data_IF_402577263726
#
_entry.id   IF_402577263726
#
_cell.length_a   1.000
_cell.length_b   1.000
_cell.length_c   1.000
_cell.angle_alpha   90.00
_cell.angle_beta   90.00
_cell.angle_gamma   90.00
#
_symmetry.space_group_name_H-M   'P 1'
#
loop_
_entity.id
_entity.type
_entity.pdbx_description
1 polymer ?
#
# COMPACT_ATOMS: atom_id res chain seq x y z
N UNK A 1 -46.02 -4.41 4.48
CA UNK A 1 -45.54 -5.02 3.61
C UNK A 1 -43.61 -4.99 4.74
N UNK A 2 -43.51 -6.38 5.10
CA UNK A 2 -41.75 -6.29 6.06
C UNK A 2 -40.87 -6.35 4.43
N UNK A 3 -39.95 -5.02 5.17
CA UNK A 3 -38.52 -5.56 4.40
C UNK A 3 -37.58 -5.80 5.31
N UNK A 4 -37.32 -7.42 4.52
CA UNK A 4 -36.22 -8.03 5.30
C UNK A 4 -34.84 -7.69 4.97
N UNK A 5 -34.42 -7.95 5.95
CA UNK A 5 -32.55 -7.73 6.19
C UNK A 5 -32.00 -8.47 5.15
N UNK A 6 -30.80 -7.85 4.38
CA UNK A 6 -29.88 -9.03 3.87
C UNK A 6 -28.74 -8.94 4.60
N UNK A 7 -28.45 -9.99 5.11
CA UNK A 7 -27.68 -10.49 5.50
C UNK A 7 -26.14 -10.27 4.48
N UNK A 8 -25.18 -9.46 4.19
CA UNK A 8 -24.23 -9.92 3.69
C UNK A 8 -22.74 -10.25 4.30
N UNK A 9 -22.67 -11.16 3.85
CA UNK A 9 -21.47 -12.72 3.48
C UNK A 9 -20.69 -11.54 3.81
N UNK A 10 -19.64 -11.38 4.61
CA UNK A 10 -18.28 -11.14 4.04
C UNK A 10 -17.64 -11.94 5.07
N UNK A 11 -17.02 -13.17 4.54
CA UNK A 11 -16.02 -14.22 4.50
C UNK A 11 -15.11 -13.98 4.52
N UNK A 12 -13.30 -13.57 4.80
CA UNK A 12 -12.27 -14.95 4.48
C UNK A 12 -11.20 -13.53 3.13
N UNK A 13 -10.42 -13.45 3.92
CA UNK A 13 -8.79 -13.37 3.93
C UNK A 13 -8.20 -13.03 5.04
N UNK A 14 -8.17 -13.51 5.87
CA UNK A 14 -6.86 -13.90 6.63
C UNK A 14 -5.52 -14.57 6.35
N UNK A 15 -4.28 -13.89 6.08
CA UNK A 15 -3.53 -14.41 5.73
C UNK A 15 -3.20 -14.73 7.01
N UNK A 16 -3.05 -16.10 7.89
CA UNK A 16 -2.44 -16.66 9.04
C UNK A 16 -1.13 -17.18 7.98
N UNK A 17 0.05 -16.30 7.85
CA UNK A 17 1.16 -16.96 7.92
C UNK A 17 1.85 -17.26 9.55
N UNK A 18 0.98 -18.76 9.75
CA UNK A 18 1.90 -19.85 10.88
C UNK A 18 3.37 -20.47 10.98
N UNK A 19 4.09 -19.49 10.63
CA UNK A 19 5.67 -19.95 10.66
C UNK A 19 5.77 -20.67 11.73
N UNK A 20 5.95 -21.77 11.98
CA UNK A 20 5.64 -22.65 13.03
C UNK A 20 6.91 -23.38 13.08
N UNK A 21 8.13 -22.34 13.34
CA UNK A 21 9.21 -23.33 13.29
C UNK A 21 9.19 -24.45 14.46
N UNK A 22 8.89 -25.28 14.59
CA UNK A 22 9.47 -26.12 15.82
C UNK A 22 10.32 -26.68 15.69
N UNK A 23 11.57 -26.06 15.82
CA UNK A 23 12.74 -26.05 16.32
C UNK A 23 12.85 -26.88 17.53
N UNK A 24 12.78 -28.57 17.25
CA UNK A 24 13.03 -29.83 18.00
C UNK A 24 14.69 -29.40 17.97
N UNK A 25 15.03 -28.85 18.91
CA UNK A 25 16.09 -28.93 18.99
C UNK A 25 16.56 -29.92 20.44
N UNK A 26 16.56 -30.89 19.73
CA UNK A 26 17.42 -32.12 20.37
C UNK A 26 18.59 -31.69 21.06
N UNK A 27 18.50 -31.03 21.89
CA UNK A 27 19.48 -31.36 23.27
C UNK A 27 20.11 -32.91 23.05
N UNK A 28 21.27 -32.77 22.83
CA UNK A 28 22.41 -34.18 22.83
C UNK A 28 22.53 -34.04 24.22
N UNK A 29 22.02 -34.93 24.72
CA UNK A 29 21.91 -34.85 26.46
C UNK A 29 22.93 -35.98 26.09
N UNK A 30 24.37 -35.75 26.05
CA UNK A 30 25.81 -36.07 26.24
C UNK A 30 25.55 -36.68 27.79
N UNK A 31 25.29 -38.38 27.48
CA UNK A 31 24.91 -38.99 28.82
C UNK A 31 26.81 -39.72 29.01
N UNK A 32 27.16 -38.25 30.21
CA UNK A 32 28.40 -38.28 30.57
C UNK A 32 28.29 -39.67 31.91
N UNK A 33 27.61 -41.16 31.50
CA UNK A 33 28.33 -41.49 32.18
C UNK A 33 29.38 -42.42 32.04
N UNK A 34 30.11 -42.06 33.28
CA UNK A 34 31.15 -42.28 33.64
C UNK A 34 30.97 -43.68 34.36
N UNK A 35 31.03 -44.77 33.46
CA UNK A 35 30.96 -45.80 34.56
C UNK A 35 32.33 -46.28 34.49
N UNK A 36 32.39 -47.00 35.79
CA UNK A 36 33.27 -47.85 36.14
C UNK A 36 34.45 -48.45 35.36
N UNK A 37 35.80 -48.40 35.15
CA UNK A 37 36.94 -49.32 35.17
C UNK A 37 36.74 -50.81 34.85
N UNK A 38 36.14 -50.94 33.62
CA UNK A 38 36.10 -52.06 32.71
C UNK A 38 37.64 -52.13 31.92
N UNK A 39 38.13 -53.26 32.03
CA UNK A 39 39.50 -53.05 30.93
C UNK A 39 38.73 -53.30 29.65
N UNK A 40 39.26 -52.84 28.63
CA UNK A 40 38.93 -52.88 27.40
C UNK A 40 39.57 -54.38 27.29
N UNK A 41 37.73 -54.87 27.17
CA UNK A 41 37.99 -56.04 26.05
C UNK A 41 38.14 -56.01 24.84
N UNK A 42 39.10 -56.90 24.65
CA UNK A 42 39.27 -57.06 22.95
C UNK A 42 38.24 -57.86 22.32
N UNK A 43 36.99 -56.88 21.93
CA UNK A 43 36.62 -57.09 20.80
C UNK A 43 36.52 -58.22 19.98
N UNK A 44 38.16 -58.75 19.78
CA UNK A 44 38.53 -59.60 19.09
C UNK A 44 38.59 -61.54 19.76
N UNK A 45 38.18 -61.70 20.45
CA UNK A 45 37.94 -62.49 21.41
C UNK A 45 36.88 -62.99 21.50
N UNK A 46 36.36 -64.12 20.89
CA UNK A 46 35.39 -64.59 21.27
C UNK A 46 34.58 -66.08 22.52
N UNK A 47 33.94 -65.14 23.40
CA UNK A 47 33.66 -65.95 25.01
C UNK A 47 34.37 -67.51 24.47
N UNK A 48 34.24 -68.17 25.96
CA UNK A 48 34.26 -69.55 26.17
C UNK A 48 33.57 -70.45 25.88
N UNK A 49 31.78 -69.92 25.95
CA UNK A 49 30.82 -70.67 25.99
C UNK A 49 29.52 -70.06 24.43
N UNK A 50 30.68 -69.40 23.75
CA UNK A 50 29.73 -68.91 22.34
C UNK A 50 30.10 -69.89 21.14
N UNK A 51 29.23 -70.22 20.32
CA UNK A 51 29.31 -70.12 18.80
C UNK A 51 30.27 -69.45 17.98
N UNK A 52 31.46 -69.73 17.60
CA UNK A 52 32.14 -68.58 16.98
C UNK A 52 31.75 -68.30 15.52
N UNK A 53 30.30 -68.80 14.92
CA UNK A 53 29.79 -68.13 13.58
C UNK A 53 29.19 -67.05 14.09
N UNK A 54 28.38 -67.20 15.59
CA UNK A 54 27.28 -66.26 15.90
C UNK A 54 28.19 -65.07 16.04
N UNK A 55 29.33 -65.22 17.04
CA UNK A 55 30.21 -64.25 17.24
C UNK A 55 30.75 -63.17 16.02
N UNK A 56 30.85 -63.84 14.95
CA UNK A 56 31.79 -63.14 14.03
C UNK A 56 30.69 -62.50 12.99
N UNK A 57 29.25 -62.89 12.98
CA UNK A 57 28.31 -62.43 12.61
C UNK A 57 28.03 -61.26 13.63
N UNK A 58 27.43 -61.45 14.61
CA UNK A 58 27.34 -60.30 15.25
C UNK A 58 28.56 -58.72 15.08
N UNK A 59 29.62 -59.55 15.25
CA UNK A 59 30.95 -58.19 14.58
C UNK A 59 30.40 -57.52 13.45
N UNK A 60 30.50 -58.16 12.25
CA UNK A 60 30.15 -57.76 10.68
C UNK A 60 28.74 -57.28 11.26
N UNK A 61 27.90 -57.37 11.59
CA UNK A 61 26.52 -56.40 11.76
C UNK A 61 26.42 -55.44 12.48
N UNK A 62 27.77 -55.68 13.59
CA UNK A 62 28.13 -54.61 14.47
C UNK A 62 28.60 -53.08 13.25
N UNK A 63 29.72 -54.04 12.68
CA UNK A 63 30.34 -53.06 11.44
C UNK A 63 29.37 -52.36 10.14
N UNK A 64 28.45 -53.18 9.86
CA UNK A 64 27.39 -52.67 9.14
C UNK A 64 26.21 -51.84 9.57
N UNK A 65 26.35 -51.62 10.90
CA UNK A 65 25.63 -51.02 11.57
C UNK A 65 26.20 -49.50 12.00
N UNK A 66 27.59 -49.44 12.15
CA UNK A 66 28.34 -48.48 11.96
C UNK A 66 28.03 -47.77 10.63
N UNK A 67 28.31 -48.36 9.23
CA UNK A 67 28.34 -48.16 8.16
C UNK A 67 26.99 -47.00 7.37
N UNK A 68 26.03 -47.94 8.04
CA UNK A 68 24.78 -47.28 8.17
C UNK A 68 24.17 -45.66 8.70
N UNK A 69 24.86 -45.61 10.18
CA UNK A 69 24.93 -45.07 10.70
C UNK A 69 25.63 -43.44 10.74
N UNK A 70 26.66 -44.06 9.63
CA UNK A 70 27.29 -42.88 8.90
C UNK A 70 26.39 -42.48 8.05
N UNK A 71 26.28 -43.36 7.14
CA UNK A 71 25.41 -43.09 6.08
C UNK A 71 23.78 -42.48 6.19
N UNK A 72 23.41 -42.28 7.24
CA UNK A 72 22.38 -41.96 7.80
C UNK A 72 22.73 -40.04 7.93
N UNK A 73 23.87 -40.03 9.13
CA UNK A 73 24.47 -38.87 9.29
C UNK A 73 24.93 -37.89 7.96
N UNK A 74 25.42 -38.65 7.47
CA UNK A 74 25.64 -38.28 5.88
C UNK A 74 24.60 -37.59 4.98
N UNK A 75 23.32 -38.18 5.03
CA UNK A 75 22.22 -38.50 4.47
C UNK A 75 21.33 -37.19 5.13
N UNK A 76 21.46 -37.33 6.45
CA UNK A 76 20.65 -35.77 7.30
C UNK A 76 21.35 -34.47 6.87
N UNK A 77 22.80 -34.80 7.16
CA UNK A 77 23.59 -33.49 6.46
C UNK A 77 23.09 -32.60 5.48
N UNK A 78 23.36 -33.97 4.55
CA UNK A 78 22.62 -33.62 3.09
C UNK A 78 21.33 -32.59 2.48
N UNK A 79 19.98 -33.31 3.97
CA UNK A 79 19.17 -32.79 3.76
C UNK A 79 18.88 -31.06 4.47
N UNK A 80 19.81 -31.01 5.57
CA UNK A 80 19.74 -29.69 6.02
C UNK A 80 19.85 -28.74 5.23
N UNK A 81 21.27 -29.21 4.03
CA UNK A 81 21.65 -28.67 3.27
C UNK A 81 20.56 -28.14 2.02
N UNK A 82 20.09 -28.53 2.24
CA UNK A 82 19.19 -28.93 0.90
C UNK A 82 17.47 -27.58 1.28
N UNK A 83 17.30 -28.29 2.53
CA UNK A 83 16.33 -27.39 3.66
C UNK A 83 17.32 -26.07 3.42
N UNK A 84 18.08 -25.57 4.13
CA UNK A 84 18.58 -24.10 4.22
C UNK A 84 18.85 -23.68 2.38
N UNK A 85 18.85 -24.61 1.30
CA UNK A 85 18.86 -23.88 -0.25
C UNK A 85 17.33 -23.49 -0.46
N UNK A 86 16.54 -24.57 0.09
CA UNK A 86 14.99 -24.33 -0.50
C UNK A 86 14.41 -22.82 0.44
N UNK A 87 14.78 -22.56 1.51
CA UNK A 87 14.42 -21.70 2.15
C UNK A 87 14.90 -19.98 1.74
N UNK A 88 16.48 -20.27 1.26
CA UNK A 88 17.19 -19.34 0.83
C UNK A 88 16.66 -18.97 -0.48
N UNK A 89 16.09 -19.88 -1.57
CA UNK A 89 15.30 -19.81 -2.49
C UNK A 89 13.92 -19.17 -2.42
N UNK A 90 13.17 -19.59 -1.66
CA UNK A 90 11.70 -19.36 -1.20
C UNK A 90 11.69 -17.60 -0.89
N UNK A 91 12.71 -17.60 -0.13
CA UNK A 91 13.12 -15.99 0.73
C UNK A 91 13.31 -15.32 -1.02
N UNK A 92 13.89 -15.66 -1.79
CA UNK A 92 15.05 -14.86 -3.08
C UNK A 92 13.38 -14.65 -3.88
N UNK A 93 12.39 -15.88 -4.25
CA UNK A 93 11.28 -15.72 -4.94
C UNK A 93 10.53 -14.64 -4.42
N UNK A 94 10.37 -14.65 -2.97
CA UNK A 94 9.06 -13.47 -2.60
C UNK A 94 9.61 -12.31 -3.27
N UNK A 95 11.30 -12.19 -3.00
CA UNK A 95 11.59 -11.11 -3.06
C UNK A 95 11.39 -10.43 -4.35
N UNK A 96 11.51 -11.27 -5.41
CA UNK A 96 11.04 -11.33 -6.91
C UNK A 96 10.17 -11.13 -7.56
N UNK A 97 8.87 -11.94 -6.72
CA UNK A 97 7.42 -11.50 -6.63
C UNK A 97 7.25 -10.13 -6.65
N UNK A 98 7.59 -9.51 -5.43
CA UNK A 98 7.21 -8.37 -5.03
C UNK A 98 7.98 -7.02 -5.91
N UNK A 99 9.02 -7.45 -6.58
CA UNK A 99 9.42 -6.29 -7.40
C UNK A 99 8.69 -6.58 -8.84
N UNK A 100 8.11 -8.03 -8.94
CA UNK A 100 7.14 -7.96 -10.09
C UNK A 100 5.89 -7.20 -10.05
N UNK A 101 5.48 -7.75 -8.68
CA UNK A 101 3.82 -6.84 -8.56
C UNK A 101 4.45 -5.00 -8.64
N UNK A 102 5.46 -4.51 -8.44
CA UNK A 102 5.96 -3.03 -8.18
C UNK A 102 5.82 -2.55 -9.42
N UNK A 103 6.68 -3.54 -10.36
CA UNK A 103 6.89 -3.23 -11.57
C UNK A 103 5.96 -3.06 -12.76
N UNK A 104 4.67 -4.54 -12.75
CA UNK A 104 3.47 -4.52 -12.87
C UNK A 104 2.54 -2.90 -12.76
N UNK A 105 2.68 -2.85 -11.44
CA UNK A 105 1.73 -1.41 -11.16
C UNK A 105 2.34 -0.17 -11.36
N UNK A 106 3.81 -0.36 -12.08
CA UNK A 106 4.33 1.06 -12.68
C UNK A 106 3.94 1.09 -14.21
N UNK A 107 3.68 -0.39 -14.38
CA UNK A 107 3.80 -0.37 -16.13
C UNK A 107 2.11 0.15 -16.15
N UNK A 108 1.14 -0.62 -15.40
CA UNK A 108 -0.45 0.43 -15.23
C UNK A 108 -0.14 1.50 -15.35
N UNK A 109 0.66 2.06 -14.31
CA UNK A 109 0.31 3.65 -13.65
C UNK A 109 0.98 4.24 -15.65
N UNK A 110 1.84 3.83 -16.06
CA UNK A 110 2.74 4.22 -17.08
C UNK A 110 1.66 4.79 -18.53
N UNK A 111 0.48 3.37 -18.90
CA UNK A 111 -0.37 2.81 -19.55
C UNK A 111 -1.27 3.64 -19.12
N UNK A 112 -1.73 4.24 -17.91
CA UNK A 112 -2.87 5.05 -17.82
C UNK A 112 -2.93 6.41 -17.94
N UNK A 113 -1.39 6.94 -17.58
CA UNK A 113 -1.12 8.42 -18.41
C UNK A 113 -0.61 8.17 -19.42
N UNK A 114 -0.21 7.40 -20.67
CA UNK A 114 -0.60 7.03 -21.85
C UNK A 114 -1.68 7.55 -22.27
N UNK A 115 -2.75 6.84 -21.98
CA UNK A 115 -4.15 6.50 -22.55
C UNK A 115 -4.61 7.91 -22.08
N UNK A 116 -4.17 9.09 -20.69
CA UNK A 116 -4.78 9.89 -21.01
C UNK A 116 -3.96 11.47 -21.31
N UNK A 117 -3.02 10.74 -22.36
CA UNK A 117 -2.53 12.02 -22.90
C UNK A 117 -2.71 11.94 -24.30
N UNK A 118 -2.67 10.51 -24.88
CA UNK A 118 -3.67 10.11 -25.90
C UNK A 118 -5.10 10.54 -25.87
N UNK A 119 -5.96 10.21 -25.28
CA UNK A 119 -7.40 10.69 -25.51
C UNK A 119 -7.14 12.61 -25.54
N UNK A 120 -5.95 13.43 -24.73
CA UNK A 120 -5.70 14.93 -25.09
C UNK A 120 -5.56 15.13 -26.78
N UNK A 121 -5.42 14.09 -27.27
CA UNK A 121 -5.48 14.58 -28.78
C UNK A 121 -6.29 14.58 -29.88
N UNK A 122 -7.18 15.80 -29.93
CA UNK A 122 -7.56 15.67 -31.14
C UNK A 122 -7.78 14.76 -32.84
N UNK A 123 -8.24 13.64 -32.72
CA UNK A 123 -7.90 12.79 -34.09
C UNK A 123 -9.90 13.08 -35.00
N UNK A 124 -8.83 13.76 -35.72
CA UNK A 124 -9.95 14.07 -37.03
C UNK A 124 -9.92 12.87 -37.89
N UNK A 125 -11.32 12.73 -37.89
CA UNK A 125 -11.60 10.96 -38.78
C UNK A 125 -12.83 11.65 -39.90
N UNK A 126 -12.37 11.23 -41.40
CA UNK A 126 -12.99 11.76 -42.32
C UNK A 126 -14.03 10.49 -42.91
N UNK A 127 -15.38 11.26 -42.03
CA UNK A 127 -16.04 10.11 -42.42
C UNK A 127 -17.13 10.38 -43.22
N UNK A 128 -17.68 9.29 -44.28
CA UNK A 128 -18.89 9.51 -45.58
C UNK A 128 -19.90 9.30 -44.52
N UNK A 129 -21.19 10.13 -45.78
CA UNK A 129 -22.18 10.40 -44.53
C UNK A 129 -23.02 8.75 -44.64
N UNK A 130 -22.98 7.95 -45.53
CA UNK A 130 -23.59 6.41 -45.76
C UNK A 130 -22.72 5.41 -44.44
N UNK A 131 -21.28 6.08 -43.66
CA UNK A 131 -20.50 5.41 -42.47
C UNK A 131 -21.08 6.02 -41.46
N UNK A 132 -22.35 6.70 -41.03
CA UNK A 132 -22.74 6.75 -40.02
C UNK A 132 -23.83 6.15 -40.04
N UNK A 133 -23.81 5.04 -38.82
CA UNK A 133 -25.12 4.34 -38.47
C UNK A 133 -25.68 5.22 -37.36
N UNK A 134 -24.79 6.39 -36.92
CA UNK A 134 -25.80 7.03 -35.43
C UNK A 134 -27.09 7.94 -35.68
N UNK A 135 -27.94 7.12 -35.67
CA UNK A 135 -29.55 7.99 -36.64
C UNK A 135 -30.25 8.12 -35.00
N UNK A 136 -30.43 9.19 -34.44
CA UNK A 136 -31.27 9.63 -33.50
C UNK A 136 -32.90 10.20 -34.00
N UNK A 137 -33.84 8.97 -33.89
CA UNK A 137 -35.17 9.43 -34.05
C UNK A 137 -35.45 9.22 -35.88
N UNK A 138 -34.09 8.28 -36.40
CA UNK A 138 -34.33 8.54 -38.24
C UNK A 138 -33.30 9.63 -38.95
N UNK A 139 -33.09 10.67 -38.48
CA UNK A 139 -32.60 12.03 -38.97
C UNK A 139 -31.03 11.74 -38.10
N UNK A 140 -30.08 12.06 -39.00
CA UNK A 140 -28.50 12.66 -38.51
C UNK A 140 -28.91 13.88 -38.51
N UNK A 141 -28.23 13.63 -36.81
CA UNK A 141 -28.09 14.65 -35.63
C UNK A 141 -26.97 15.60 -36.21
N UNK A 142 -27.28 17.10 -36.02
CA UNK A 142 -26.21 18.32 -36.40
C UNK A 142 -25.01 18.46 -35.29
N UNK A 143 -24.58 17.55 -34.61
CA UNK A 143 -23.63 17.56 -33.74
C UNK A 143 -23.87 15.57 -33.14
N UNK A 144 -22.67 15.15 -33.62
CA UNK A 144 -22.29 13.97 -33.13
C UNK A 144 -21.23 13.92 -31.86
N UNK A 145 -21.32 14.85 -30.96
CA UNK A 145 -19.93 15.12 -29.67
C UNK A 145 -20.55 13.36 -28.92
N UNK A 146 -21.80 13.18 -28.45
CA UNK A 146 -22.22 11.94 -28.52
C UNK A 146 -22.01 10.53 -29.34
N UNK A 147 -21.36 10.59 -30.17
CA UNK A 147 -21.38 9.20 -31.19
C UNK A 147 -20.22 8.91 -30.74
N UNK A 148 -19.61 7.22 -31.22
CA UNK A 148 -18.50 6.24 -30.39
C UNK A 148 -18.43 6.24 -32.65
N UNK A 149 -17.12 6.48 -32.62
CA UNK A 149 -16.44 5.67 -33.73
C UNK A 149 -15.79 4.59 -33.61
N UNK A 150 -16.11 3.73 -34.26
CA UNK A 150 -15.78 1.91 -33.94
C UNK A 150 -15.47 1.29 -35.39
N UNK A 151 -14.57 0.67 -35.61
CA UNK A 151 -13.88 -0.06 -36.50
C UNK A 151 -14.72 -1.23 -36.53
N UNK A 152 -14.99 -1.64 -37.67
CA UNK A 152 -16.57 -2.75 -38.03
C UNK A 152 -16.04 -3.95 -37.43
N UNK A 153 -14.50 -3.96 -37.46
CA UNK A 153 -14.16 -5.24 -36.68
C UNK A 153 -14.04 -5.70 -35.49
N UNK A 154 -13.24 -4.45 -34.98
CA UNK A 154 -13.72 -4.53 -33.18
C UNK A 154 -15.15 -4.20 -32.63
N UNK A 155 -16.22 -4.10 -33.49
CA UNK A 155 -17.25 -4.70 -33.08
C UNK A 155 -17.38 -5.88 -33.57
N UNK A 156 -17.19 -6.46 -34.46
CA UNK A 156 -17.73 -7.57 -34.88
C UNK A 156 -17.10 -8.60 -34.13
N UNK A 157 -15.37 -8.42 -33.34
CA UNK A 157 -14.67 -9.11 -32.78
C UNK A 157 -15.93 -8.87 -30.96
N UNK A 158 -16.29 -7.83 -30.47
CA UNK A 158 -16.83 -7.48 -29.22
C UNK A 158 -18.08 -8.14 -29.07
N UNK A 159 -18.99 -8.56 -30.03
CA UNK A 159 -20.18 -9.29 -30.60
C UNK A 159 -19.79 -10.71 -30.31
N UNK A 160 -18.92 -11.33 -30.83
CA UNK A 160 -18.20 -12.50 -30.99
C UNK A 160 -17.81 -12.89 -29.57
N UNK A 161 -16.88 -12.13 -28.55
CA UNK A 161 -16.82 -12.00 -27.29
C UNK A 161 -17.37 -12.07 -26.59
N UNK A 162 -18.85 -11.43 -26.23
CA UNK A 162 -19.71 -11.38 -25.64
C UNK A 162 -20.58 -12.33 -25.99
N UNK A 163 -20.56 -13.04 -27.04
CA UNK A 163 -21.32 -14.50 -27.05
C UNK A 163 -20.44 -15.85 -26.47
N UNK A 164 -19.13 -15.40 -26.77
CA UNK A 164 -17.92 -16.33 -25.75
C UNK A 164 -18.38 -16.12 -24.23
N UNK A 165 -18.32 -15.29 -23.65
CA UNK A 165 -18.84 -14.59 -22.10
C UNK A 165 -19.97 -15.35 -22.00
N UNK A 166 -21.15 -15.33 -22.75
CA UNK A 166 -22.15 -16.34 -22.47
C UNK A 166 -21.97 -17.68 -22.10
N UNK A 167 -21.64 -17.93 -22.87
CA UNK A 167 -21.16 -19.62 -23.03
C UNK A 167 -20.07 -19.77 -21.75
N UNK A 168 -19.14 -18.95 -21.97
CA UNK A 168 -18.09 -19.55 -20.57
C UNK A 168 -19.27 -18.96 -19.23
N UNK A 169 -19.77 -18.05 -19.09
CA UNK A 169 -20.95 -17.93 -17.79
C UNK A 169 -21.85 -18.75 -17.66
N UNK A 170 -22.12 -19.64 -18.64
CA UNK A 170 -23.36 -20.82 -17.85
C UNK A 170 -22.03 -22.09 -18.24
N UNK A 171 -20.87 -22.03 -18.73
CA UNK A 171 -20.11 -23.22 -18.31
C UNK A 171 -19.84 -23.49 -16.53
N UNK A 172 -19.61 -21.65 -16.30
CA UNK A 172 -19.38 -21.62 -15.12
C UNK A 172 -20.29 -22.00 -13.95
N UNK A 173 -21.37 -21.46 -14.46
CA UNK A 173 -22.84 -21.46 -13.72
C UNK A 173 -22.97 -22.94 -13.64
N UNK A 174 -22.53 -24.22 -14.74
CA UNK A 174 -22.71 -25.77 -14.58
C UNK A 174 -21.49 -26.28 -13.21
N UNK A 175 -20.17 -25.70 -13.49
CA UNK A 175 -19.44 -26.13 -12.47
C UNK A 175 -19.69 -25.69 -11.00
N UNK A 176 -20.14 -24.64 -11.07
CA UNK A 176 -20.42 -23.93 -9.55
C UNK A 176 -21.69 -25.04 -8.78
N UNK A 177 -22.98 -25.64 -9.87
CA UNK A 177 -23.68 -26.10 -9.18
C UNK A 177 -22.69 -27.85 -9.13
N UNK A 178 -22.37 -28.43 -9.61
CA UNK A 178 -21.67 -29.15 -9.51
C UNK A 178 -20.81 -29.34 -8.49
N UNK A 179 -19.78 -28.35 -8.33
CA UNK A 179 -19.31 -28.17 -7.01
C UNK A 179 -19.72 -28.00 -5.60
N UNK A 180 -21.09 -27.60 -5.80
CA UNK A 180 -22.03 -27.22 -4.87
C UNK A 180 -22.78 -28.49 -4.65
N UNK A 181 -23.05 -29.96 -5.48
CA UNK A 181 -23.52 -30.79 -5.15
C UNK A 181 -22.47 -32.06 -4.49
N UNK A 182 -21.28 -32.17 -5.16
CA UNK A 182 -20.07 -32.75 -4.43
C UNK A 182 -19.69 -32.08 -2.88
N UNK A 183 -19.86 -30.84 -2.95
CA UNK A 183 -19.82 -30.02 -1.21
C UNK A 183 -20.93 -31.25 -0.63
N UNK A 184 -22.35 -30.58 -0.60
CA UNK A 184 -23.23 -31.51 -0.25
C UNK A 184 -22.81 -33.25 -0.05
N UNK A 185 -22.34 -34.13 -0.99
CA UNK A 185 -22.57 -35.28 -0.97
C UNK A 185 -20.96 -35.80 0.42
N UNK A 186 -19.90 -34.70 -0.08
CA UNK A 186 -19.11 -34.70 1.13
C UNK A 186 -19.36 -34.84 2.29
N UNK A 187 -20.17 -33.56 2.46
CA UNK A 187 -20.94 -33.40 3.70
C UNK A 187 -21.86 -34.44 4.67
N UNK A 188 -22.57 -35.08 4.05
CA UNK A 188 -23.34 -36.21 3.96
C UNK A 188 -22.32 -37.24 4.71
N UNK A 189 -21.45 -37.60 3.62
CA UNK A 189 -20.26 -38.91 3.59
C UNK A 189 -19.44 -38.77 5.20
N UNK A 190 -19.10 -37.17 5.21
CA UNK A 190 -18.85 -37.17 6.40
C UNK A 190 -19.34 -37.27 8.06
N UNK A 191 -20.69 -36.80 7.59
CA UNK A 191 -21.55 -37.62 9.04
C UNK A 191 -21.90 -38.58 9.19
N UNK A 192 -21.54 -39.69 7.75
CA UNK A 192 -21.89 -40.96 8.03
C UNK A 192 -20.54 -41.39 8.51
N UNK A 193 -19.27 -41.39 7.95
CA UNK A 193 -18.14 -41.62 8.76
C UNK A 193 -18.27 -41.28 10.32
N UNK A 194 -18.38 -39.95 10.46
CA UNK A 194 -18.62 -39.36 11.98
C UNK A 194 -19.22 -40.94 12.85
N UNK A 195 -20.89 -40.89 12.23
CA UNK A 195 -21.24 -41.77 13.12
C UNK A 195 -20.66 -43.42 12.77
N UNK A 196 -20.51 -43.97 12.33
CA UNK A 196 -19.46 -45.15 12.05
C UNK A 196 -18.45 -45.22 12.89
N UNK A 197 -17.60 -44.08 13.05
CA UNK A 197 -16.40 -43.79 14.11
C UNK A 197 -17.56 -44.43 15.24
N UNK A 198 -18.49 -43.08 15.80
CA UNK A 198 -19.04 -43.27 16.52
C UNK A 198 -19.50 -44.93 17.30
N UNK A 199 -20.54 -45.47 16.61
CA UNK A 199 -20.83 -46.79 16.33
C UNK A 199 -19.60 -47.87 16.98
N UNK A 200 -18.48 -47.48 16.49
CA UNK A 200 -17.09 -48.95 16.70
C UNK A 200 -16.86 -48.09 17.85
N UNK A 201 -16.83 -46.78 18.58
CA UNK A 201 -16.49 -46.38 19.80
C UNK A 201 -17.11 -47.20 20.66
N UNK A 202 -18.02 -47.10 20.69
CA UNK A 202 -19.37 -47.91 21.18
C UNK A 202 -18.79 -49.37 21.61
N UNK A 203 -19.07 -49.84 20.61
CA UNK A 203 -18.48 -51.50 20.22
C UNK A 203 -17.08 -51.51 21.16
N UNK A 204 -16.36 -50.83 20.83
CA UNK A 204 -15.04 -51.28 21.40
C UNK A 204 -14.70 -51.04 22.76
N UNK A 205 -15.88 -49.66 23.42
CA UNK A 205 -16.29 -49.50 24.62
C UNK A 205 -16.64 -50.58 25.54
N UNK A 206 -17.82 -51.33 24.65
CA UNK A 206 -18.38 -52.24 25.62
C UNK A 206 -17.62 -53.66 25.41
N UNK A 207 -17.15 -53.77 24.19
CA UNK A 207 -15.83 -54.67 24.48
C UNK A 207 -15.14 -54.75 25.86
N UNK A 208 -14.58 -53.49 25.95
CA UNK A 208 -13.85 -53.03 27.00
C UNK A 208 -14.20 -53.35 28.12
N UNK A 209 -15.36 -53.22 28.75
CA UNK A 209 -16.25 -52.88 29.66
C UNK A 209 -16.21 -54.65 29.85
N UNK A 210 -16.63 -55.14 29.03
CA UNK A 210 -17.29 -56.83 29.28
C UNK A 210 -16.19 -57.75 29.08
N UNK A 211 -14.91 -57.15 28.65
CA UNK A 211 -13.34 -57.95 29.08
C UNK A 211 -13.17 -57.38 30.13
N UNK A 212 -12.48 -56.87 30.54
CA UNK A 212 -11.77 -56.14 31.89
C UNK A 212 -12.33 -55.29 33.01
N UNK A 213 -13.56 -55.35 32.52
CA UNK A 213 -15.31 -54.13 33.57
C UNK A 213 -14.65 -53.08 33.40
N UNK A 214 -14.05 -52.38 33.39
CA UNK A 214 -13.20 -50.89 33.37
C UNK A 214 -13.28 -50.37 31.38
N UNK A 215 -13.29 -49.12 31.34
CA UNK A 215 -12.41 -48.47 30.46
C UNK A 215 -11.15 -48.51 30.44
N UNK A 216 -10.16 -49.35 29.32
CA UNK A 216 -8.53 -49.26 29.49
C UNK A 216 -8.20 -48.40 28.26
N UNK A 217 -7.78 -47.75 28.63
CA UNK A 217 -6.70 -46.92 27.54
C UNK A 217 -5.34 -47.79 26.87
N UNK A 218 -6.23 -48.22 25.85
CA UNK A 218 -5.17 -49.21 25.15
C UNK A 218 -4.02 -48.75 24.35
N UNK A 219 -3.84 -47.08 24.52
CA UNK A 219 -2.75 -46.46 24.15
C UNK A 219 -1.97 -46.07 25.04
N UNK A 220 -2.63 -45.84 26.34
CA UNK A 220 -1.49 -45.62 27.54
C UNK A 220 -1.38 -46.98 28.08
N UNK A 221 -2.20 -48.34 27.97
CA UNK A 221 -1.11 -49.37 28.11
C UNK A 221 -0.03 -49.56 27.21
N UNK A 222 -0.19 -49.10 26.07
CA UNK A 222 0.77 -49.60 25.45
C UNK A 222 2.38 -48.80 25.75
N UNK A 223 2.24 -47.29 26.07
CA UNK A 223 2.80 -46.43 26.24
C UNK A 223 3.52 -46.52 28.15
N UNK A 224 2.58 -47.46 28.53
CA UNK A 224 2.93 -47.69 29.83
C UNK A 224 4.01 -48.91 29.76
N UNK A 225 3.63 -49.70 29.50
CA UNK A 225 5.15 -50.68 29.26
C UNK A 225 6.56 -49.87 28.65
N UNK A 226 6.63 -48.86 28.49
CA UNK A 226 7.74 -48.01 28.14
C UNK A 226 8.74 -47.29 29.42
N UNK A 227 8.15 -46.54 30.15
CA UNK A 227 8.47 -45.51 31.26
C UNK A 227 7.41 -44.87 32.22
N UNK A 228 6.71 -45.06 33.33
CA UNK A 228 6.23 -43.87 34.19
C UNK A 228 6.48 -42.50 34.47
N UNK A 229 7.82 -42.87 34.03
CA UNK A 229 8.75 -41.26 34.05
C UNK A 229 8.52 -40.56 32.90
N UNK A 230 8.78 -40.92 31.49
CA UNK A 230 8.12 -40.32 30.72
C UNK A 230 6.67 -39.46 30.65
N UNK A 231 5.56 -40.27 31.24
CA UNK A 231 4.44 -39.75 31.34
C UNK A 231 3.83 -39.07 32.19
N UNK A 232 4.90 -39.04 33.34
CA UNK A 232 5.13 -37.73 34.49
C UNK A 232 5.39 -36.53 33.72
N UNK A 233 6.75 -36.88 32.94
CA UNK A 233 7.20 -36.06 32.24
C UNK A 233 5.67 -34.87 31.07
N UNK A 234 5.12 -35.88 30.39
CA UNK A 234 4.43 -35.39 29.67
C UNK A 234 3.10 -34.69 29.97
N UNK A 235 2.47 -35.17 31.30
CA UNK A 235 1.28 -34.49 31.58
C UNK A 235 2.10 -32.88 32.61
N UNK A 236 3.28 -32.76 33.17
CA UNK A 236 4.14 -32.17 33.67
C UNK A 236 4.34 -31.03 32.08
N UNK A 237 4.41 -31.24 31.02
CA UNK A 237 4.25 -30.76 30.14
C UNK A 237 3.06 -29.92 29.77
N UNK A 238 2.32 -30.69 29.41
CA UNK A 238 0.95 -30.52 29.40
C UNK A 238 0.47 -29.40 30.20
N UNK A 239 0.61 -29.60 31.69
CA UNK A 239 0.37 -28.38 32.33
C UNK A 239 0.92 -27.23 32.51
N UNK A 240 2.39 -27.28 31.79
CA UNK A 240 2.93 -25.89 31.63
C UNK A 240 2.69 -25.41 30.39
N UNK A 241 2.27 -25.99 28.94
CA UNK A 241 1.72 -25.38 28.20
C UNK A 241 0.23 -24.98 28.43
N UNK A 242 -0.45 -25.32 29.32
CA UNK A 242 -1.85 -24.61 29.59
C UNK A 242 -1.73 -23.91 30.59
N UNK A 243 -0.37 -23.10 31.02
CA UNK A 243 -0.43 -22.05 31.83
C UNK A 243 0.45 -21.23 30.74
N UNK A 244 1.37 -21.65 30.04
CA UNK A 244 1.63 -20.64 28.78
C UNK A 244 1.05 -19.92 28.12
N UNK A 245 0.12 -21.12 27.77
CA UNK A 245 -1.51 -20.13 26.73
C UNK A 245 -2.27 -19.77 27.38
N UNK A 246 -2.38 -19.75 28.47
CA UNK A 246 -3.08 -18.81 29.20
C UNK A 246 -2.14 -17.50 29.70
N UNK A 247 -0.71 -17.44 30.28
CA UNK A 247 -0.26 -16.05 29.86
C UNK A 247 -0.57 -15.53 28.39
N UNK A 248 -0.46 -16.24 27.44
CA UNK A 248 0.02 -15.71 26.22
C UNK A 248 -1.62 -15.38 25.68
N UNK A 249 -2.14 -15.52 26.19
CA UNK A 249 -4.07 -15.09 26.18
C UNK A 249 -4.34 -13.30 26.70
N UNK A 250 -3.42 -14.24 28.07
CA UNK A 250 -3.73 -12.56 29.05
C UNK A 250 -2.67 -11.59 27.79
N UNK A 251 -1.51 -11.83 28.04
CA UNK A 251 -0.41 -10.97 27.20
C UNK A 251 -1.04 -10.11 25.93
N UNK A 252 -1.93 -10.88 25.40
CA UNK A 252 -2.40 -10.77 24.19
C UNK A 252 -3.90 -9.77 24.26
N UNK A 253 -4.31 -9.73 25.51
CA UNK A 253 -5.65 -9.10 25.59
C UNK A 253 -4.72 -7.56 26.17
N UNK A 254 -3.96 -7.26 27.12
CA UNK A 254 -3.25 -6.38 27.44
C UNK A 254 -2.59 -5.71 26.37
N UNK A 255 -1.98 -6.34 24.90
CA UNK A 255 -1.51 -5.68 23.93
C UNK A 255 -2.46 -4.99 22.63
N UNK A 256 -3.87 -5.45 22.46
CA UNK A 256 -4.93 -5.62 22.36
C UNK A 256 -5.34 -3.68 22.63
N UNK A 257 -5.72 -3.86 24.53
CA UNK A 257 -5.83 -2.59 25.22
C UNK A 257 -5.15 -1.85 24.73
N UNK A 258 -3.28 -2.12 24.96
CA UNK A 258 -2.86 -0.98 24.94
C UNK A 258 -3.01 -0.21 23.22
N UNK A 259 -3.00 -1.32 21.80
CA UNK A 259 -3.09 -0.73 21.10
C UNK A 259 -4.56 -0.13 20.70
N UNK A 260 -5.71 -0.51 21.20
CA UNK A 260 -6.88 0.69 21.19
C UNK A 260 -6.76 1.88 21.78
N UNK A 261 -6.27 1.61 23.02
CA UNK A 261 -5.43 3.06 23.80
C UNK A 261 -4.90 4.33 22.84
N UNK A 262 -3.59 3.51 22.27
CA UNK A 262 -2.55 3.99 20.92
C UNK A 262 -3.60 4.90 19.83
N UNK A 263 -4.54 3.96 19.23
CA UNK A 263 -5.43 4.56 18.31
C UNK A 263 -6.60 5.28 18.85
N UNK A 264 -6.78 5.16 20.03
CA UNK A 264 -7.69 6.81 20.27
C UNK A 264 -7.00 7.72 20.77
N UNK A 265 -6.00 7.81 21.23
CA UNK A 265 -5.13 8.90 21.58
C UNK A 265 -4.33 9.72 19.91
N UNK A 266 -4.16 8.64 18.84
CA UNK A 266 -3.75 9.09 17.65
C UNK A 266 -5.03 9.93 17.19
N UNK A 267 -6.12 8.90 17.17
CA UNK A 267 -7.65 9.49 16.72
C UNK A 267 -7.85 11.11 16.94
N UNK A 268 -7.33 10.92 18.41
CA UNK A 268 -8.30 12.54 19.12
C UNK A 268 -6.79 13.66 18.35
N UNK A 269 -5.70 13.04 18.10
CA UNK A 269 -4.36 14.18 17.64
C UNK A 269 -4.79 14.42 16.38
N UNK A 270 -5.26 13.44 15.59
CA UNK A 270 -5.76 13.80 13.90
C UNK A 270 -6.63 14.82 13.67
N UNK A 271 -7.87 14.55 15.07
CA UNK A 271 -8.74 15.43 15.10
C UNK A 271 -8.42 16.78 14.92
N UNK A 272 -7.73 17.33 15.95
CA UNK A 272 -7.02 18.35 16.55
C UNK A 272 -6.47 18.67 15.52
N UNK A 273 -5.40 17.99 14.95
CA UNK A 273 -4.63 19.03 13.39
C UNK A 273 -5.73 19.14 12.42
N UNK A 274 -6.94 18.22 12.12
CA UNK A 274 -7.99 19.03 11.29
C UNK A 274 -8.45 20.03 11.46
N UNK A 275 -8.63 21.05 12.72
CA UNK A 275 -9.66 21.20 13.35
C UNK A 275 -8.63 22.72 13.46
N UNK A 276 -7.34 22.24 13.24
CA UNK A 276 -6.54 23.42 13.19
C UNK A 276 -6.19 23.95 11.97
N UNK A 277 -5.86 22.99 11.50
CA UNK A 277 -6.21 23.00 9.52
C UNK A 277 -7.28 23.88 9.25
N UNK A 278 -8.41 23.77 9.40
CA UNK A 278 -9.69 24.40 9.24
C UNK A 278 -9.52 25.64 9.90
N UNK A 279 -9.11 26.11 10.90
CA UNK A 279 -8.85 27.70 11.73
C UNK A 279 -8.06 28.17 10.95
N UNK A 280 -6.80 27.85 10.41
CA UNK A 280 -5.78 27.95 9.78
C UNK A 280 -6.21 28.78 8.49
N UNK A 281 -7.29 28.03 7.85
CA UNK A 281 -7.96 28.01 6.26
C UNK A 281 -8.64 29.16 6.48
N UNK A 282 -9.94 29.17 7.39
CA UNK A 282 -10.43 30.37 8.04
C UNK A 282 -9.46 31.60 7.92
N UNK A 283 -8.51 31.69 9.32
CA UNK A 283 -7.40 32.66 9.45
C UNK A 283 -6.90 33.46 8.06
N UNK A 284 -6.77 32.63 7.61
CA UNK A 284 -6.06 32.79 5.80
C UNK A 284 -6.82 33.32 4.98
N UNK A 285 -8.46 33.04 5.25
CA UNK A 285 -9.19 33.75 4.30
C UNK A 285 -9.59 34.87 4.62
N UNK A 286 -9.70 35.01 6.20
CA UNK A 286 -10.04 36.65 6.98
C UNK A 286 -8.92 37.55 6.49
N UNK A 287 -7.67 36.77 6.48
CA UNK A 287 -6.29 38.02 6.08
C UNK A 287 -6.03 38.42 4.50
N UNK A 288 -7.10 37.47 3.97
CA UNK A 288 -7.11 37.95 2.43
C UNK A 288 -8.36 39.12 2.29
N UNK A 289 -9.16 38.87 3.14
CA UNK A 289 -10.31 39.70 3.05
C UNK A 289 -9.75 41.24 3.36
N UNK A 290 -9.24 40.64 5.04
CA UNK A 290 -8.36 42.38 5.13
C UNK A 290 -7.75 42.98 4.83
N UNK A 291 -6.48 42.30 4.03
CA UNK A 291 -5.21 42.95 2.95
C UNK A 291 -6.58 43.32 1.73
N UNK A 292 -7.06 42.99 0.67
CA UNK A 292 -8.31 43.14 0.01
C UNK A 292 -9.11 44.61 0.68
N UNK A 293 -9.69 44.88 1.98
CA UNK A 293 -9.70 45.64 2.32
C UNK A 293 -9.29 47.22 2.54
N UNK A 294 -7.94 46.69 2.90
CA UNK A 294 -6.51 47.12 3.20
C UNK A 294 -6.67 48.37 1.90
N UNK A 295 -6.16 47.21 0.83
CA UNK A 295 -6.26 47.90 -0.54
C UNK A 295 -6.79 48.73 -1.04
N UNK A 296 -8.39 48.18 -0.90
CA UNK A 296 -9.33 49.55 -1.31
C UNK A 296 -9.65 50.49 -1.11
N UNK A 297 -9.43 50.81 0.37
CA UNK A 297 -9.25 51.93 1.09
C UNK A 297 -7.98 52.34 1.04
N UNK A 298 -6.77 52.12 0.90
CA UNK A 298 -5.39 52.35 0.34
C UNK A 298 -5.32 53.25 -1.50
N UNK A 299 -6.65 52.37 -2.34
CA UNK A 299 -6.46 52.68 -3.44
C UNK A 299 -7.27 54.98 -3.40
N UNK A 300 -8.77 54.50 -2.68
CA UNK A 300 -9.54 55.57 -2.52
C UNK A 300 -8.70 56.55 -2.47
N UNK A 301 -7.46 56.41 -0.88
CA UNK A 301 -7.21 57.65 -0.76
C UNK A 301 -6.02 57.87 -1.59
N UNK A 302 -5.40 57.04 -2.62
CA UNK A 302 -4.65 57.42 -3.37
C UNK A 302 -5.48 57.75 -4.65
N UNK A 303 -6.50 57.88 -5.03
CA UNK A 303 -7.14 58.43 -6.22
C UNK A 303 -7.71 59.99 -5.51
N UNK A 304 -8.12 59.71 -4.36
CA UNK A 304 -8.23 61.26 -4.23
C UNK A 304 -7.41 61.98 -3.97
N UNK A 305 -5.62 61.67 -3.56
CA UNK A 305 -4.54 62.04 -3.51
C UNK A 305 -4.59 63.15 -5.29
N UNK A 306 -4.94 62.26 -5.73
CA UNK A 306 -4.01 62.35 -7.44
C UNK A 306 -5.02 63.10 -7.89
N UNK A 307 -6.73 62.93 -7.65
CA UNK A 307 -7.55 64.55 -7.87
C UNK A 307 -7.04 65.76 -7.17
N UNK A 308 -6.75 65.49 -6.04
CA UNK A 308 -6.25 66.96 -5.30
C UNK A 308 -5.16 67.68 -5.97
N UNK A 309 -4.25 66.97 -6.31
CA UNK A 309 -3.06 67.45 -7.70
C UNK A 309 -3.01 67.90 -8.56
N UNK A 310 -4.29 67.34 -9.06
CA UNK A 310 -5.02 67.92 -10.57
C UNK A 310 -5.76 68.46 -10.59
N UNK A 311 -6.54 69.39 -9.32
CA UNK A 311 -7.07 70.21 -9.09
C UNK A 311 -5.60 71.34 -8.90
N UNK A 312 -5.09 71.09 -8.11
CA UNK A 312 -3.96 72.10 -7.85
C UNK A 312 -3.12 72.74 -9.07
N UNK A 313 -3.10 71.37 -10.35
CA UNK A 313 -2.71 71.81 -11.17
C UNK A 313 -3.57 72.47 -12.04
N UNK A 314 -4.85 72.19 -12.25
CA UNK A 314 -5.79 73.05 -13.07
C UNK A 314 -5.76 74.34 -12.68
N UNK A 315 -5.72 74.69 -11.41
CA UNK A 315 -6.08 75.85 -10.83
C UNK A 315 -4.81 76.69 -11.19
N UNK A 316 -3.47 76.19 -10.49
CA UNK A 316 -2.42 77.10 -11.38
C UNK A 316 -2.54 77.59 -13.02
N UNK A 317 -2.94 76.46 -13.71
CA UNK A 317 -3.41 76.66 -15.33
C UNK A 317 -4.33 77.96 -15.13
N UNK A 318 -5.48 77.93 -14.70
CA UNK A 318 -6.40 78.67 -14.25
C UNK A 318 -5.85 80.20 -13.90
N UNK A 319 -5.05 80.31 -12.78
CA UNK A 319 -4.50 81.32 -12.41
C UNK A 319 -3.29 81.96 -13.37
N UNK A 320 -2.55 81.14 -14.36
CA UNK A 320 -1.73 81.55 -14.98
C UNK A 320 -2.56 82.39 -16.50
N UNK A 321 -3.86 81.78 -16.80
CA UNK A 321 -4.81 82.26 -17.71
C UNK A 321 -5.43 83.69 -17.24
N UNK A 322 -5.57 83.87 -16.26
CA UNK A 322 -5.89 84.88 -15.16
C UNK A 322 -5.35 86.03 -15.71
N UNK A 323 -4.13 85.85 -14.90
CA UNK A 323 -2.49 86.79 -15.58
C UNK A 323 -2.38 86.99 -16.93
N UNK A 324 -2.67 85.98 -17.95
CA UNK A 324 -2.24 86.21 -19.36
C UNK A 324 -3.43 87.32 -19.75
N UNK A 325 -5.04 86.91 -19.35
CA UNK A 325 -6.28 87.70 -19.18
C UNK A 325 -6.10 89.43 -18.81
N UNK A 326 -5.26 89.30 -18.05
CA UNK A 326 -5.07 90.99 -17.21
C UNK A 326 -4.43 91.39 -17.66
N UNK A 327 -2.76 90.59 -18.31
CA UNK A 327 -1.85 91.23 -19.54
C UNK A 327 -2.37 91.84 -20.82
N UNK A 328 -3.31 90.34 -21.16
CA UNK A 328 -3.79 90.70 -22.45
C UNK A 328 -4.85 92.09 -22.71
N UNK A 329 -5.44 92.37 -21.14
CA UNK A 329 -6.43 93.94 -21.18
C UNK A 329 -5.43 94.77 -20.46
N UNK A 330 -4.54 94.80 -19.78
CA UNK A 330 -3.91 96.18 -20.07
C UNK A 330 -2.86 96.37 -20.87
N UNK A 331 -2.60 95.24 -22.05
CA UNK A 331 -2.04 95.65 -23.49
C UNK A 331 -3.36 96.25 -24.48
N UNK A 332 -4.49 95.63 -24.59
CA UNK A 332 -5.60 96.16 -24.66
C UNK A 332 -5.81 97.16 -24.81
N UNK A 333 -5.68 98.14 -22.93
CA UNK A 333 -5.97 99.87 -22.69
C UNK A 333 -5.22 100.26 -23.04
N UNK A 334 -3.34 99.70 -23.22
CA UNK A 334 -2.30 100.43 -23.61
C UNK A 334 -2.60 100.48 -25.16
N UNK A 335 -2.90 99.98 -26.05
CA UNK A 335 -3.38 99.77 -27.47
C UNK A 335 -4.34 100.89 -27.67
N UNK A 336 -5.36 100.67 -27.11
CA UNK A 336 -6.52 101.65 -26.83
C UNK A 336 -6.10 103.45 -26.87
N UNK A 337 -5.31 103.25 -26.08
CA UNK A 337 -4.68 105.14 -25.77
C UNK A 337 -3.80 105.48 -26.75
N UNK A 338 -4.10 106.60 -27.41
CA UNK A 338 -3.27 107.08 -28.48
C UNK A 338 -1.55 107.55 -28.01
N UNK A 339 -0.71 106.84 -28.15
CA UNK A 339 0.52 107.05 -27.66
C UNK A 339 1.26 106.53 -26.88
N UNK A 340 1.44 105.31 -26.98
CA UNK A 340 2.55 104.48 -25.92
C UNK A 340 3.62 103.88 -26.40
N UNK A 341 4.64 103.76 -26.27
CA UNK A 341 6.18 103.19 -27.41
C UNK A 341 6.33 101.87 -27.07
N UNK A 342 6.52 101.45 -27.67
CA UNK A 342 6.66 99.68 -27.24
C UNK A 342 8.51 99.76 -27.02
N UNK A 343 8.49 99.23 -26.23
CA UNK A 343 10.30 98.82 -25.70
C UNK A 343 9.81 97.11 -25.63
N UNK A 344 10.87 96.35 -26.56
CA UNK A 344 10.96 95.49 -26.79
C UNK A 344 11.77 94.40 -25.65
N UNK A 345 11.39 93.27 -25.29
CA UNK A 345 11.66 92.28 -24.28
C UNK A 345 12.27 91.21 -25.13
N UNK A 346 13.71 91.43 -25.28
CA UNK A 346 15.10 90.51 -24.86
C UNK A 346 14.80 88.63 -25.80
N UNK A 347 15.35 88.54 -26.62
CA UNK A 347 15.62 87.13 -26.46
C UNK A 347 16.15 86.22 -25.63
N UNK A 348 15.48 85.07 -25.19
CA UNK A 348 16.58 83.91 -24.67
C UNK A 348 16.50 83.07 -25.88
N UNK A 349 18.24 82.79 -25.94
CA UNK A 349 18.81 81.97 -26.86
C UNK A 349 17.98 80.16 -26.79
N UNK A 350 18.00 79.81 -27.50
CA UNK A 350 17.94 78.11 -27.21
C UNK A 350 19.20 77.07 -27.02
N UNK A 351 18.64 75.87 -26.32
CA UNK A 351 19.59 74.56 -26.41
C UNK A 351 19.74 74.24 -24.81
N UNK A 352 20.16 72.52 -24.64
CA UNK A 352 19.49 71.37 -25.76
C UNK A 352 18.32 70.64 -24.81
N UNK A 353 17.80 69.78 -26.34
CA UNK A 353 16.97 68.23 -25.97
C UNK A 353 18.52 67.67 -25.61
N UNK A 354 18.58 67.23 -24.31
CA UNK A 354 18.87 65.29 -24.62
C UNK A 354 18.25 64.38 -23.97
N UNK A 355 18.08 63.86 -25.53
CA UNK A 355 17.43 62.67 -25.66
C UNK A 355 18.61 61.45 -25.15
N UNK A 356 18.32 60.37 -24.22
CA UNK A 356 18.71 59.49 -23.90
C UNK A 356 17.94 58.43 -23.37
N UNK A 357 17.33 57.95 -25.14
CA UNK A 357 16.79 56.24 -24.44
C UNK A 357 18.33 55.61 -24.77
N UNK A 358 18.50 54.53 -23.80
CA UNK A 358 19.04 53.47 -24.29
C UNK A 358 18.55 51.92 -24.27
N UNK A 359 18.22 51.09 -25.01
CA UNK A 359 17.42 49.55 -24.92
C UNK A 359 17.97 48.62 -23.94
N UNK A 360 17.36 47.84 -24.07
CA UNK A 360 17.36 46.54 -23.33
C UNK A 360 17.92 45.58 -23.87
N UNK A 361 19.09 45.17 -23.10
CA UNK A 361 20.14 43.86 -23.33
C UNK A 361 20.70 43.48 -22.50
N UNK A 362 20.54 42.39 -21.80
CA UNK A 362 21.18 40.96 -21.40
C UNK A 362 22.59 41.04 -20.48
N UNK A 363 22.32 39.88 -19.03
CA UNK A 363 22.89 39.06 -18.77
C UNK A 363 24.35 39.15 -17.88
N UNK A 364 24.00 38.09 -16.57
CA UNK A 364 24.98 37.44 -15.99
C UNK A 364 26.06 38.43 -15.19
N UNK A 365 26.04 38.06 -13.83
CA UNK A 365 25.95 36.52 -12.99
C UNK A 365 26.84 37.20 -11.79
N UNK A 366 26.90 36.13 -10.43
CA UNK A 366 27.86 35.83 -9.73
C UNK A 366 27.21 36.12 -8.25
N UNK A 367 26.44 35.67 -7.51
CA UNK A 367 27.01 34.40 -6.53
C UNK A 367 27.31 34.77 -5.62
N UNK A 368 27.70 34.00 -4.41
CA UNK A 368 27.84 32.51 -4.51
C UNK A 368 26.53 31.83 -3.00
N UNK A 369 26.27 30.43 -3.22
CA UNK A 369 26.61 29.50 -2.76
C UNK A 369 26.04 29.17 -1.07
N UNK A 370 24.95 28.07 -1.18
CA UNK A 370 25.75 26.97 -0.07
C UNK A 370 24.21 25.63 -0.47
N UNK A 371 25.08 24.40 -0.48
CA UNK A 371 24.94 23.52 -1.13
C UNK A 371 23.37 22.65 -0.63
N UNK A 372 22.62 21.32 -1.39
CA UNK A 372 22.43 20.43 -1.48
C UNK A 372 22.97 19.25 -0.57
N UNK A 373 21.61 18.06 -0.20
CA UNK A 373 21.87 16.98 -0.11
C UNK A 373 22.78 15.79 0.44
N UNK A 374 22.02 15.24 2.00
CA UNK A 374 22.46 13.89 2.08
C UNK A 374 21.31 13.21 2.59
N UNK A 375 21.23 11.81 1.60
CA UNK A 375 20.54 10.71 1.95
C UNK A 375 21.63 10.08 3.59
N UNK A 376 20.22 9.83 4.64
CA UNK A 376 20.41 8.64 5.08
C UNK A 376 19.13 8.73 6.50
N UNK A 377 18.27 7.43 5.66
CA UNK A 377 18.73 5.86 6.78
C UNK A 377 18.01 5.72 7.96
N UNK A 378 17.06 5.50 7.98
CA UNK A 378 16.31 5.18 9.31
C UNK A 378 14.57 4.94 9.09
N UNK A 379 14.01 3.97 8.52
CA UNK A 379 13.69 2.61 8.95
C UNK A 379 13.63 1.92 7.96
#
# INVERSE_FOLDING_TARGET
MKKREKAGDEDEQEDSDEDSDEGSDWDELESDEESESGCPLDDSVCPPCMYPELFENTLQLRARKLDLEELIVEERKSCDALRKECDALAKKEKIVQSSLKAAEGDLELFDREKQQKLNELDVVVPLRLHQIEFLTNGVLPSDLSDSLVLNTKTLLSLQDRIRQLLVEKSDQGELYRQARHRHYQLIHDRKDMENRIHELEERCEAMMMAKFGQLVDLEALQTLSGNRVVEELKNDSKIKEAQHTNELKHCKVKLTEAKQALMEVSRKHTERVCTLNCLLKEKKDLEAKLDTRQKKMGAQFRDQRCEEDERHRLQKIVASQAEEMETLRQEITMLSHKGGHVLPPTQSLPSPYHNDRPHPHLRSGGAPSSLPSSQQSLD
#
